data_IF_821118351587
#
_entry.id   IF_821118351587
#
_cell.length_a   1.000
_cell.length_b   1.000
_cell.length_c   1.000
_cell.angle_alpha   90.00
_cell.angle_beta   90.00
_cell.angle_gamma   90.00
#
_symmetry.space_group_name_H-M   'P 1'
#
loop_
_entity.id
_entity.type
_entity.pdbx_description
1 polymer ?
#
# COMPACT_ATOMS: atom_id res chain seq x y z
N UNK A 1 5.83 -4.31 -7.44
CA UNK A 1 5.18 -4.03 -6.30
C UNK A 1 4.88 -5.58 -6.28
N UNK A 2 4.02 -6.51 -6.91
CA UNK A 2 4.32 -7.93 -6.64
C UNK A 2 5.32 -8.90 -6.17
N UNK A 3 6.11 -8.81 -7.46
CA UNK A 3 7.08 -9.37 -6.76
C UNK A 3 8.20 -9.21 -5.58
N UNK A 4 8.10 -7.67 -5.50
CA UNK A 4 8.71 -7.66 -3.79
C UNK A 4 7.76 -8.10 -2.53
N UNK A 5 6.68 -7.98 -2.74
CA UNK A 5 5.80 -8.48 -1.54
C UNK A 5 5.52 -9.94 -1.61
N UNK A 6 5.83 -10.90 -2.80
CA UNK A 6 6.09 -12.20 -2.93
C UNK A 6 4.50 -12.79 -3.07
N UNK A 7 3.53 -11.61 -3.31
CA UNK A 7 2.14 -11.87 -3.20
C UNK A 7 1.85 -13.30 -3.77
N UNK A 8 0.64 -14.33 -3.69
CA UNK A 8 0.32 -15.35 -4.14
C UNK A 8 -1.29 -15.86 -3.73
N UNK A 9 -1.85 -16.40 -4.77
CA UNK A 9 -3.29 -16.70 -4.19
C UNK A 9 -3.67 -17.18 -3.16
N UNK A 10 -4.82 -16.44 -2.19
CA UNK A 10 -5.09 -16.65 -1.19
C UNK A 10 -4.50 -15.61 0.20
N UNK A 11 -3.65 -14.80 -0.10
CA UNK A 11 -2.63 -13.80 0.85
C UNK A 11 -3.81 -12.72 1.37
N UNK A 12 -3.24 -12.43 2.28
CA UNK A 12 -3.43 -10.83 2.79
C UNK A 12 -3.34 -9.93 3.13
N UNK A 13 -3.67 -8.95 2.44
CA UNK A 13 -2.85 -7.94 2.15
C UNK A 13 -3.25 -6.69 2.35
N UNK A 14 -2.60 -5.40 2.58
CA UNK A 14 -2.82 -4.62 3.81
C UNK A 14 -2.01 -3.63 2.84
N UNK A 15 -2.52 -2.45 2.26
CA UNK A 15 -2.15 -1.45 1.92
C UNK A 15 -2.41 0.40 2.67
N UNK A 16 -1.46 0.68 3.61
CA UNK A 16 -1.59 1.43 4.45
C UNK A 16 -1.79 2.54 3.79
N UNK A 17 -1.52 3.10 2.29
CA UNK A 17 -1.70 4.33 1.78
C UNK A 17 -2.00 4.18 0.47
N UNK A 18 -3.67 4.07 0.55
CA UNK A 18 -4.35 3.64 -0.74
C UNK A 18 -4.52 4.41 -1.95
N UNK A 19 -4.56 5.42 -1.28
CA UNK A 19 -4.63 7.12 -2.29
C UNK A 19 -5.59 6.40 -3.22
N UNK A 20 -5.43 6.46 -4.57
CA UNK A 20 -6.22 6.17 -5.69
C UNK A 20 -5.89 4.35 -6.28
N UNK A 21 -5.91 3.58 -5.19
CA UNK A 21 -5.76 2.19 -5.15
C UNK A 21 -4.88 1.33 -6.29
N UNK A 22 -3.97 2.19 -6.60
CA UNK A 22 -3.70 1.15 -7.56
C UNK A 22 -2.76 -0.03 -7.80
N UNK A 23 -1.85 0.43 -6.97
CA UNK A 23 -1.38 -1.11 -6.38
C UNK A 23 -1.93 -2.12 -5.21
N UNK A 24 -2.82 -1.39 -4.74
CA UNK A 24 -4.19 -2.10 -4.47
C UNK A 24 -4.78 -3.24 -5.45
N UNK A 25 -5.38 -2.66 -6.27
CA UNK A 25 -6.08 -3.40 -7.96
C UNK A 25 -5.03 -4.60 -8.55
N UNK A 26 -3.74 -4.07 -8.39
CA UNK A 26 -2.88 -5.43 -8.50
C UNK A 26 -3.04 -5.95 -7.54
N UNK A 27 -2.19 -5.96 -6.25
CA UNK A 27 -2.78 -7.14 -5.55
C UNK A 27 -4.02 -8.02 -5.16
N UNK A 28 -5.45 -7.10 -5.46
CA UNK A 28 -5.87 -7.81 -5.59
C UNK A 28 -6.31 -9.24 -6.73
N UNK A 29 -6.01 -8.50 -8.03
CA UNK A 29 -5.61 -9.59 -8.89
C UNK A 29 -4.74 -10.72 -8.49
N UNK A 30 -3.68 -10.52 -7.86
CA UNK A 30 -2.41 -11.64 -7.97
C UNK A 30 -3.10 -12.05 -6.89
N UNK A 31 -3.75 -12.06 -5.68
CA UNK A 31 -4.05 -12.96 -4.36
C UNK A 31 -5.89 -13.54 -4.90
N UNK A 32 -6.22 -12.88 -6.01
CA UNK A 32 -7.31 -13.84 -6.09
C UNK A 32 -8.39 -13.87 -5.64
N UNK A 33 -9.69 -14.87 -5.51
CA UNK A 33 -10.98 -14.66 -5.18
C UNK A 33 -10.89 -15.03 -3.51
N UNK A 34 -9.78 -15.88 -3.32
CA UNK A 34 -9.72 -16.29 -1.95
C UNK A 34 -8.81 -15.65 -0.88
N UNK A 35 -7.94 -14.64 -1.48
CA UNK A 35 -7.00 -13.52 -1.05
C UNK A 35 -8.38 -12.64 -0.18
N UNK A 36 -7.61 -11.95 0.28
CA UNK A 36 -8.16 -10.21 0.83
C UNK A 36 -7.27 -8.78 0.85
N UNK A 37 -7.97 -8.30 0.46
CA UNK A 37 -7.39 -6.65 0.33
C UNK A 37 -7.97 -5.72 1.39
N UNK A 38 -7.41 -5.22 1.83
CA UNK A 38 -8.10 -3.82 2.99
C UNK A 38 -6.79 -2.48 2.20
N UNK A 39 -7.32 -1.30 2.40
CA UNK A 39 -7.04 -0.51 1.85
C UNK A 39 -7.46 0.64 2.61
N UNK A 40 -6.50 1.77 3.82
CA UNK A 40 -6.64 2.79 4.96
C UNK A 40 -6.32 3.97 3.59
N UNK A 41 -7.28 4.86 3.86
CA UNK A 41 -6.75 6.10 3.73
C UNK A 41 -7.62 6.99 4.43
N UNK A 42 -6.42 7.90 4.73
CA UNK A 42 -6.87 8.88 6.07
C UNK A 42 -7.57 10.21 6.02
N UNK A 43 -7.55 10.37 4.48
CA UNK A 43 -8.69 11.28 3.78
C UNK A 43 -9.65 10.83 3.57
N UNK A 44 -11.25 11.28 4.36
CA UNK A 44 -12.28 10.95 4.17
C UNK A 44 -13.22 10.83 2.87
N UNK A 45 -12.93 12.53 2.35
CA UNK A 45 -13.50 12.25 0.65
C UNK A 45 -12.51 11.55 0.16
N UNK A 46 -11.55 11.30 0.25
CA UNK A 46 -10.25 10.38 -0.94
C UNK A 46 -11.29 9.36 -0.52
N UNK A 47 -11.02 8.45 0.51
CA UNK A 47 -11.73 7.14 0.97
C UNK A 47 -13.16 7.07 -0.07
N UNK A 48 -14.18 7.85 0.17
CA UNK A 48 -15.02 7.81 -0.08
C UNK A 48 -15.39 8.06 -1.76
N UNK A 49 -14.01 8.47 -2.40
CA UNK A 49 -14.53 8.58 -3.84
C UNK A 49 -13.84 7.47 -4.59
N UNK A 50 -12.61 6.77 -3.72
CA UNK A 50 -11.96 5.57 -4.06
C UNK A 50 -13.10 4.54 -3.94
N UNK A 51 -13.79 4.28 -2.92
CA UNK A 51 -14.79 3.08 -2.56
C UNK A 51 -15.15 3.19 -3.40
N UNK A 52 -16.11 4.51 -3.74
CA UNK A 52 -17.02 4.71 -4.48
C UNK A 52 -16.86 4.27 -6.52
N UNK A 53 -15.54 4.68 -6.77
CA UNK A 53 -14.89 4.58 -7.63
C UNK A 53 -14.35 2.94 -8.29
N UNK A 54 -13.88 2.50 -7.33
CA UNK A 54 -13.92 0.87 -7.35
C UNK A 54 -14.99 -0.36 -7.78
N UNK A 55 -16.21 0.57 -6.70
CA UNK A 55 -17.53 -0.20 -7.06
C UNK A 55 -18.34 -0.14 -8.58
N UNK A 56 -18.28 1.37 -8.73
CA UNK A 56 -18.96 1.51 -10.20
C UNK A 56 -18.03 1.73 -11.10
N UNK A 57 -16.75 2.06 -11.48
CA UNK A 57 -16.25 2.24 -12.60
C UNK A 57 -15.90 1.05 -13.61
N UNK A 58 -16.58 1.12 -14.56
CA UNK A 58 -16.46 0.23 -15.81
C UNK A 58 -15.36 0.14 -16.72
N UNK A 59 -14.56 -1.01 -16.37
CA UNK A 59 -13.09 -0.81 -16.58
C UNK A 59 -13.07 -1.71 -18.24
N UNK A 60 -14.11 -2.36 -18.89
CA UNK A 60 -14.38 -3.78 -20.00
C UNK A 60 -13.49 -4.31 -19.73
N UNK A 61 -12.76 -4.91 -18.93
CA UNK A 61 -11.97 -5.85 -17.91
C UNK A 61 -12.88 -7.06 -17.14
N UNK A 62 -13.43 -7.48 -17.31
CA UNK A 62 -14.25 -8.42 -16.48
C UNK A 62 -12.97 -8.78 -15.20
N UNK A 63 -11.85 -9.61 -15.47
CA UNK A 63 -11.20 -9.93 -14.02
C UNK A 63 -10.92 -8.42 -13.21
N UNK A 64 -10.14 -7.48 -13.62
CA UNK A 64 -10.23 -6.13 -13.51
C UNK A 64 -11.40 -5.83 -12.49
N UNK A 65 -12.41 -5.60 -12.86
CA UNK A 65 -13.54 -5.17 -12.45
C UNK A 65 -14.03 -5.58 -11.39
N UNK A 66 -13.70 -7.31 -11.45
CA UNK A 66 -14.34 -8.05 -10.22
C UNK A 66 -12.88 -8.01 -9.15
N UNK A 67 -11.94 -7.63 -9.89
CA UNK A 67 -10.51 -7.64 -8.54
C UNK A 67 -10.54 -6.12 -7.67
N UNK A 68 -11.60 -5.05 -8.71
CA UNK A 68 -11.43 -4.14 -7.90
C UNK A 68 -12.69 -4.02 -6.86
N UNK A 69 -13.76 -4.60 -7.53
CA UNK A 69 -15.02 -4.60 -6.38
C UNK A 69 -14.41 -5.35 -4.70
N UNK A 70 -13.56 -6.00 -4.90
CA UNK A 70 -12.85 -6.72 -3.90
C UNK A 70 -12.35 -5.90 -2.48
N UNK A 71 -11.86 -4.97 -3.54
CA UNK A 71 -11.28 -4.07 -2.21
C UNK A 71 -11.57 -3.36 -0.82
N UNK A 72 -11.60 -3.54 -0.08
CA UNK A 72 -12.04 -3.24 1.36
C UNK A 72 -11.47 -1.75 1.70
N UNK A 73 -12.13 -0.56 1.17
CA UNK A 73 -11.59 0.90 1.79
C UNK A 73 -12.05 0.70 2.89
N UNK A 74 -10.90 1.37 3.72
CA UNK A 74 -10.99 1.56 5.64
C UNK A 74 -10.32 3.61 5.45
N UNK A 75 -11.59 4.13 6.05
CA UNK A 75 -11.21 5.74 6.32
C UNK A 75 -10.72 5.40 8.23
N UNK A 76 -9.24 5.62 7.69
CA UNK A 76 -8.14 5.23 9.38
C UNK A 76 -7.05 5.78 8.98
N UNK A 77 -6.43 6.14 10.01
CA UNK A 77 -5.10 6.23 10.26
C UNK A 77 -4.30 4.94 10.33
N UNK A 78 -3.68 4.85 10.05
CA UNK A 78 -2.34 3.60 9.47
C UNK A 78 -1.81 3.17 11.05
N UNK A 79 -1.34 4.57 11.54
CA UNK A 79 -0.79 3.91 13.04
C UNK A 79 -1.47 3.53 13.70
N UNK A 80 -3.44 3.93 14.05
CA UNK A 80 -4.04 3.45 14.47
C UNK A 80 -4.39 2.44 14.42
N UNK A 81 -4.90 2.21 13.00
CA UNK A 81 -5.47 0.60 12.81
C UNK A 81 -4.53 -0.17 12.81
N UNK A 82 -3.21 -0.21 12.33
CA UNK A 82 -1.96 -1.17 12.60
C UNK A 82 -1.80 -1.15 14.46
N UNK A 83 -2.65 -0.66 14.50
CA UNK A 83 -2.30 -0.68 16.80
C UNK A 83 -2.91 -1.72 17.06
N UNK A 84 -4.44 -2.11 16.18
CA UNK A 84 -5.41 -2.37 16.83
C UNK A 84 -5.76 -3.88 15.76
N UNK A 85 -4.11 -4.12 15.27
CA UNK A 85 -4.19 -5.43 14.30
C UNK A 85 -3.46 -6.40 15.58
N UNK A 86 -4.13 -7.88 15.63
CA UNK A 86 -3.16 -9.00 15.99
C UNK A 86 -1.88 -9.01 15.56
N UNK A 87 -0.98 -9.47 16.34
CA UNK A 87 0.16 -10.06 15.47
C UNK A 87 0.24 -10.87 14.65
N UNK A 88 0.98 -11.34 14.00
CA UNK A 88 0.78 -12.18 12.56
C UNK A 88 -0.48 -12.41 11.90
N UNK A 89 -1.21 -11.49 11.48
CA UNK A 89 -2.07 -11.69 11.09
C UNK A 89 -2.52 -10.91 9.78
N UNK A 90 -2.25 -10.30 8.96
CA UNK A 90 -1.66 -10.13 8.12
C UNK A 90 -0.69 -10.40 6.80
N UNK A 91 -0.73 -10.88 5.50
CA UNK A 91 1.09 -11.69 4.95
C UNK A 91 1.36 -10.68 4.36
N UNK A 92 1.25 -9.11 3.85
CA UNK A 92 1.31 -8.59 3.37
C UNK A 92 0.98 -6.94 3.95
N UNK A 93 2.31 -6.11 4.65
CA UNK A 93 1.46 -5.08 4.70
C UNK A 93 2.60 -3.71 3.78
N UNK A 94 2.00 -3.24 2.57
CA UNK A 94 2.30 -2.28 2.13
C UNK A 94 2.55 -0.41 1.96
N UNK A 95 3.40 0.53 2.20
CA UNK A 95 3.45 1.29 2.13
C UNK A 95 4.01 2.22 0.59
N UNK A 96 3.38 3.35 0.07
CA UNK A 96 3.76 3.68 -0.71
C UNK A 96 3.00 5.55 -0.51
N UNK A 97 4.48 5.78 1.04
CA UNK A 97 3.91 7.33 0.86
C UNK A 97 4.04 8.06 -0.37
N UNK A 98 3.44 9.23 -0.44
CA UNK A 98 3.44 10.71 -1.29
C UNK A 98 5.17 11.12 -0.90
N UNK A 99 5.45 11.17 -1.82
CA UNK A 99 7.20 11.86 -1.62
C UNK A 99 7.01 13.68 -1.19
N UNK A 100 7.89 13.63 -0.33
CA UNK A 100 8.53 14.98 -0.32
C UNK A 100 9.05 15.91 -1.76
N UNK A 101 10.06 14.81 -2.65
CA UNK A 101 10.48 15.63 -3.86
C UNK A 101 8.86 15.94 -4.88
N UNK A 102 9.06 17.18 -5.64
CA UNK A 102 7.89 17.35 -6.45
C UNK A 102 8.38 16.89 -7.92
N UNK A 103 7.61 16.09 -8.50
CA UNK A 103 7.43 15.26 -9.80
C UNK A 103 7.03 16.33 -10.48
N UNK A 104 7.94 16.89 -11.45
CA UNK A 104 7.52 18.59 -11.97
C UNK A 104 6.36 17.89 -13.05
N UNK A 105 5.86 16.47 -13.09
CA UNK A 105 4.90 16.28 -14.00
C UNK A 105 3.53 16.26 -14.07
N UNK A 106 3.32 16.46 -12.98
CA UNK A 106 1.52 16.35 -12.89
C UNK A 106 0.91 17.21 -11.85
N UNK A 107 0.68 18.06 -12.42
CA UNK A 107 -0.18 19.41 -11.78
C UNK A 107 -1.68 19.06 -11.58
N UNK A 108 -2.45 18.13 -11.91
CA UNK A 108 -3.80 17.27 -11.61
C UNK A 108 -3.36 17.10 -10.02
N UNK A 109 -2.62 16.60 -8.99
CA UNK A 109 -2.25 15.92 -7.96
C UNK A 109 -2.15 16.53 -6.77
N UNK A 110 -1.39 17.62 -7.27
CA UNK A 110 -0.85 18.46 -6.35
C UNK A 110 -1.83 18.90 -4.82
N UNK A 111 -3.40 19.22 -4.99
CA UNK A 111 -4.06 18.99 -4.08
C UNK A 111 -3.90 18.26 -3.15
N UNK A 112 -3.88 17.12 -3.85
CA UNK A 112 -3.97 15.84 -2.72
C UNK A 112 -2.41 15.68 -2.12
N UNK A 113 -1.60 15.77 -2.93
CA UNK A 113 -0.24 15.58 -1.88
C UNK A 113 -0.20 16.80 -0.63
N UNK A 114 -0.88 17.02 -0.38
CA UNK A 114 -0.82 18.48 0.74
C UNK A 114 -1.34 17.69 1.75
N UNK A 115 -2.32 17.07 1.30
CA UNK A 115 -3.02 16.58 2.50
C UNK A 115 -2.85 14.79 3.03
N UNK A 116 -1.61 14.22 2.40
CA UNK A 116 -1.13 13.22 2.68
C UNK A 116 0.01 12.48 3.63
N UNK A 117 0.64 14.31 3.74
CA UNK A 117 2.02 13.63 4.86
C UNK A 117 2.36 13.69 6.14
N UNK A 118 1.05 13.34 6.88
CA UNK A 118 1.34 13.04 8.35
C UNK A 118 0.83 11.37 8.46
N UNK A 119 1.24 10.48 8.12
CA UNK A 119 1.05 9.03 8.51
C UNK A 119 2.11 8.12 8.93
N UNK A 120 3.27 8.58 7.36
CA UNK A 120 4.10 7.02 7.51
C UNK A 120 5.66 7.51 8.81
N UNK A 121 5.75 6.93 10.10
CA UNK A 121 6.78 6.89 10.96
C UNK A 121 7.33 5.81 11.30
N UNK A 122 8.38 5.83 12.80
CA UNK A 122 8.38 4.44 12.91
C UNK A 122 7.94 3.75 13.31
N UNK A 123 6.80 4.17 14.19
CA UNK A 123 5.42 3.10 14.77
C UNK A 123 5.26 2.75 14.02
N UNK A 124 4.80 3.55 12.67
CA UNK A 124 4.14 2.35 11.92
C UNK A 124 5.05 1.68 11.23
N UNK A 125 5.73 1.51 11.33
CA UNK A 125 6.98 0.26 10.90
C UNK A 125 7.34 -0.61 11.88
N UNK A 126 7.29 -0.27 12.96
CA UNK A 126 7.10 -1.33 14.02
C UNK A 126 6.06 -2.02 14.29
N UNK A 127 4.55 -1.37 14.35
CA UNK A 127 3.28 -2.14 14.06
C UNK A 127 2.94 -3.04 12.85
N UNK A 128 3.16 -2.55 11.77
CA UNK A 128 3.47 -3.21 10.65
C UNK A 128 4.32 -4.60 10.78
N UNK A 129 5.54 -4.45 10.97
CA UNK A 129 6.37 -5.71 11.44
C UNK A 129 5.82 -6.46 12.72
N UNK A 130 5.02 -6.09 13.33
CA UNK A 130 4.49 -6.83 14.50
C UNK A 130 2.97 -7.36 13.64
N UNK A 131 2.73 -7.08 12.82
CA UNK A 131 0.93 -7.76 12.50
C UNK A 131 1.18 -8.50 11.66
N UNK A 132 2.80 -8.03 10.40
CA UNK A 132 2.59 -9.02 9.53
C UNK A 132 3.25 -10.39 10.02
N UNK A 133 2.64 -11.50 8.98
CA UNK A 133 3.22 -12.93 8.55
C UNK A 133 4.43 -12.99 8.00
N UNK A 134 4.35 -11.96 6.96
CA UNK A 134 5.28 -12.79 5.45
C UNK A 134 6.35 -11.67 5.80
N UNK A 135 5.98 -10.37 5.26
CA UNK A 135 6.93 -8.94 4.90
C UNK A 135 6.27 -7.76 4.98
N UNK A 136 7.07 -6.44 5.29
CA UNK A 136 6.41 -5.67 4.83
C UNK A 136 7.16 -4.47 3.80
N UNK A 137 6.43 -4.09 3.01
CA UNK A 137 7.05 -3.30 1.79
C UNK A 137 6.79 -1.92 1.91
N UNK A 138 8.06 -1.36 1.49
CA UNK A 138 7.90 0.16 1.43
C UNK A 138 8.41 0.48 -0.49
N UNK A 139 7.41 1.08 -0.80
CA UNK A 139 7.71 1.63 -2.13
C UNK A 139 8.33 3.43 -2.08
N UNK A 140 9.22 3.64 -2.47
CA UNK A 140 9.70 4.87 -2.29
C UNK A 140 10.83 5.29 -3.27
N UNK A 141 11.28 6.84 -3.60
CA UNK A 141 11.91 7.22 -4.08
C UNK A 141 13.55 6.46 -3.82
N UNK A 142 14.17 6.14 -5.33
CA UNK A 142 15.62 5.48 -4.95
C UNK A 142 16.52 6.07 -3.79
N UNK A 143 16.54 7.30 -3.82
CA UNK A 143 17.35 7.80 -2.46
C UNK A 143 16.95 8.23 -1.71
N UNK A 144 15.64 7.63 -1.67
CA UNK A 144 14.76 8.00 0.15
C UNK A 144 15.97 7.50 1.00
N UNK A 145 16.08 7.89 2.07
CA UNK A 145 16.72 7.62 3.38
C UNK A 145 15.86 6.80 4.60
N UNK A 146 14.55 7.00 4.11
CA UNK A 146 13.60 5.79 4.48
C UNK A 146 14.21 4.53 4.89
N UNK A 147 14.82 3.72 3.59
CA UNK A 147 15.12 2.15 3.32
C UNK A 147 16.06 2.06 4.74
N UNK A 148 17.08 2.70 4.55
CA UNK A 148 18.09 2.62 5.43
C UNK A 148 17.63 3.10 7.07
N UNK A 149 17.17 3.88 7.23
CA UNK A 149 16.77 4.12 9.05
C UNK A 149 15.48 3.15 9.35
N UNK A 150 15.03 2.44 8.72
CA UNK A 150 13.71 1.36 9.02
C UNK A 150 14.00 0.01 8.54
N UNK A 151 15.76 -0.24 8.46
CA UNK A 151 15.88 -1.67 7.86
C UNK A 151 15.13 -2.29 6.89
N UNK A 152 14.79 -1.43 5.73
CA UNK A 152 14.47 -2.07 4.43
C UNK A 152 15.79 -2.46 3.81
N UNK A 153 15.29 -3.94 2.99
CA UNK A 153 16.30 -4.69 2.25
C UNK A 153 15.73 -3.92 0.87
N UNK A 154 16.87 -3.37 0.04
CA UNK A 154 16.29 -2.58 -1.39
C UNK A 154 16.52 -3.36 -2.60
N UNK A 155 15.34 -3.64 -3.24
CA UNK A 155 14.73 -4.19 -4.10
C UNK A 155 15.53 -2.99 -5.71
N UNK A 156 16.99 -3.13 -5.84
CA UNK A 156 17.31 -2.05 -6.90
C UNK A 156 16.90 -2.54 -8.34
N UNK A 157 16.19 -1.01 -9.02
CA UNK A 157 15.61 -0.93 -10.39
C UNK A 157 16.49 -0.32 -11.05
N UNK A 158 17.33 -1.17 -12.00
CA UNK A 158 18.47 0.16 -13.11
C UNK A 158 18.09 1.17 -13.30
N UNK A 159 16.59 1.42 -13.99
CA UNK A 159 16.27 2.55 -14.77
C UNK A 159 14.98 3.22 -13.90
N UNK A 160 14.35 2.82 -12.45
CA UNK A 160 13.42 3.30 -12.16
C UNK A 160 13.45 4.23 -10.98
N UNK A 161 12.91 5.39 -11.07
CA UNK A 161 12.76 6.24 -9.86
C UNK A 161 12.05 6.42 -8.45
N UNK A 162 11.19 4.91 -8.57
CA UNK A 162 11.00 4.42 -7.42
C UNK A 162 11.90 3.16 -7.28
N UNK A 163 12.25 2.45 -5.90
CA UNK A 163 12.65 1.05 -5.32
C UNK A 163 11.32 0.21 -4.77
N UNK A 164 11.98 -0.54 -4.25
CA UNK A 164 10.74 -1.10 -3.51
C UNK A 164 11.99 -1.70 -2.50
N UNK A 165 11.52 -1.53 -0.79
CA UNK A 165 12.57 -2.33 -0.20
C UNK A 165 11.25 -3.14 0.88
N UNK A 166 12.06 -4.46 1.23
CA UNK A 166 11.01 -4.99 2.14
C UNK A 166 11.78 -5.77 3.22
N UNK A 167 11.37 -5.52 4.14
CA UNK A 167 11.35 -6.15 5.66
C UNK A 167 10.87 -7.68 5.66
N UNK A 168 11.44 -8.67 5.92
CA UNK A 168 10.58 -9.93 5.65
C UNK A 168 10.70 -10.32 7.17
N UNK A 169 10.08 -10.73 7.84
CA UNK A 169 8.89 -11.39 9.34
C UNK A 169 9.14 -12.70 9.23
N UNK A 170 10.35 -13.03 10.10
CA UNK A 170 11.01 -14.38 10.61
C UNK A 170 9.87 -14.66 11.15
N UNK A 171 9.34 -16.26 11.18
CA UNK A 171 8.15 -17.15 11.58
C UNK A 171 9.38 -17.40 12.68
#
# INVERSE_FOLDING_TARGET
MLKAAGLREGDSFLDCTLGLASDAILASLAVGKSGQVIGLEKNKLVSLLVETGLQTWETGMEQLQTAMKRIQVKHADCADYLRELPDSSVDVIYFDPMFHEPVETSDGIAPLRALAEEGFNEECITQAVRAAKKCVVLKDHWKSPRFERYGFKVLKRKTALFHFGVIHVSS
#
